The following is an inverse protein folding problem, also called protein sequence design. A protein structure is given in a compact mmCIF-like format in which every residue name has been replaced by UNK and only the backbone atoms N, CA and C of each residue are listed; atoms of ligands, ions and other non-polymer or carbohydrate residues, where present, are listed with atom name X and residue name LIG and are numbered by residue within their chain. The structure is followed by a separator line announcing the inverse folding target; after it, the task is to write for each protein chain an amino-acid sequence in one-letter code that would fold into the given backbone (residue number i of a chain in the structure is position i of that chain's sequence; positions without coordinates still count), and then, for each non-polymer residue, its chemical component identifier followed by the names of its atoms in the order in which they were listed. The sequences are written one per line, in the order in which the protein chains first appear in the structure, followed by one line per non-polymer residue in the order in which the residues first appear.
data_IF_953364906414
#
_entry.id   IF_953364906414
#
_cell.length_a   1.000
_cell.length_b   1.000
_cell.length_c   1.000
_cell.angle_alpha   90.00
_cell.angle_beta   90.00
_cell.angle_gamma   90.00
#
_symmetry.space_group_name_H-M   'P 1'
#
loop_
_entity.id
_entity.type
_entity.pdbx_description
1 polymer ?
#
# COMPACT_ATOMS: atom_id res chain seq x y z
N UNK A 1 12.16 20.73 -2.15
CA UNK A 1 12.43 19.64 -1.71
C UNK A 1 13.10 19.39 -0.20
N UNK A 2 13.44 21.07 0.16
CA UNK A 2 14.54 20.58 1.45
C UNK A 2 13.26 21.29 2.68
N UNK A 3 11.86 21.40 2.77
CA UNK A 3 11.09 21.84 3.71
C UNK A 3 10.25 20.99 3.67
N UNK A 4 9.34 20.21 5.02
CA UNK A 4 8.44 19.35 4.61
C UNK A 4 7.11 20.12 4.85
N UNK A 5 6.58 19.97 3.49
CA UNK A 5 5.35 20.29 3.04
C UNK A 5 3.82 19.85 3.68
N UNK A 6 4.00 18.66 4.51
CA UNK A 6 2.67 18.36 5.41
C UNK A 6 2.22 19.34 5.30
N UNK A 7 2.66 20.56 6.53
CA UNK A 7 1.27 21.51 6.99
C UNK A 7 0.39 22.20 5.58
N UNK A 8 1.08 22.18 4.69
CA UNK A 8 0.86 23.05 3.26
C UNK A 8 -0.26 22.17 2.43
N UNK A 9 0.07 20.98 2.47
CA UNK A 9 -0.84 19.88 1.98
C UNK A 9 -2.12 19.72 2.80
N UNK A 10 -2.41 19.71 3.91
CA UNK A 10 -3.33 19.49 5.14
C UNK A 10 -4.05 21.13 4.91
N UNK A 11 -3.76 22.41 5.11
CA UNK A 11 -4.00 23.69 4.92
C UNK A 11 -4.79 23.53 3.43
N UNK A 12 -4.31 23.03 2.52
CA UNK A 12 -4.76 23.57 1.13
C UNK A 12 -5.71 22.18 0.56
N UNK A 13 -5.96 20.52 1.30
CA UNK A 13 -7.01 19.92 1.52
C UNK A 13 -8.06 20.54 2.23
N UNK A 14 -8.08 21.54 3.21
CA UNK A 14 -8.90 21.75 4.51
C UNK A 14 -10.09 23.22 3.35
N UNK A 15 -9.33 23.89 2.78
CA UNK A 15 -9.78 24.71 2.24
C UNK A 15 -10.66 24.40 0.59
N UNK A 16 -10.04 23.42 0.19
CA UNK A 16 -11.16 22.61 -0.86
C UNK A 16 -11.65 22.13 -0.17
N UNK A 17 -12.49 21.43 1.22
CA UNK A 17 -13.30 20.59 1.56
C UNK A 17 -14.25 21.70 2.21
N UNK A 18 -13.81 23.08 2.61
CA UNK A 18 -14.64 23.95 3.23
C UNK A 18 -15.49 24.41 1.67
N UNK A 19 -14.96 24.01 0.73
CA UNK A 19 -15.95 24.96 -0.25
C UNK A 19 -16.45 23.93 -1.35
N UNK A 20 -16.45 22.52 -0.59
CA UNK A 20 -17.14 21.18 -0.99
C UNK A 20 -16.18 20.77 -1.90
N UNK A 21 -14.95 21.11 -2.40
CA UNK A 21 -14.34 20.37 -2.89
C UNK A 21 -13.48 20.45 -3.91
N UNK A 22 -12.83 19.79 -4.78
CA UNK A 22 -11.88 20.22 -5.68
C UNK A 22 -10.56 19.91 -6.14
N UNK A 23 -9.84 20.06 -7.36
CA UNK A 23 -8.22 20.09 -7.47
C UNK A 23 -7.32 20.68 -6.84
N UNK A 24 -6.54 19.52 -6.04
CA UNK A 24 -4.76 20.53 -5.66
C UNK A 24 -4.37 19.93 -6.59
N UNK A 25 -4.01 20.82 -6.91
CA UNK A 25 -2.74 20.76 -8.10
C UNK A 25 -1.23 20.46 -7.42
N UNK A 26 -1.06 19.55 -7.78
CA UNK A 26 0.66 19.28 -7.29
C UNK A 26 1.35 19.67 -8.68
N UNK A 27 2.37 21.12 -8.40
CA UNK A 27 3.00 21.19 -9.89
C UNK A 27 4.56 20.62 -9.93
N UNK A 28 4.79 20.76 -11.16
CA UNK A 28 6.26 19.84 -11.74
C UNK A 28 7.60 20.43 -10.39
N UNK A 29 8.13 19.38 -9.68
CA UNK A 29 9.01 19.59 -8.70
C UNK A 29 9.15 18.29 -7.37
N UNK A 30 9.98 18.35 -6.73
CA UNK A 30 10.02 17.47 -5.61
C UNK A 30 8.98 18.30 -4.63
N UNK A 31 8.41 17.47 -3.68
CA UNK A 31 7.02 18.10 -2.86
C UNK A 31 7.56 16.66 -1.77
N UNK A 32 8.43 17.20 -0.82
CA UNK A 32 8.79 16.17 0.46
C UNK A 32 7.82 17.04 1.61
N UNK A 33 7.13 15.61 1.89
CA UNK A 33 6.28 15.37 3.13
C UNK A 33 6.04 14.60 3.94
N UNK A 34 5.06 14.64 4.71
CA UNK A 34 4.78 13.85 5.95
C UNK A 34 3.34 13.39 5.00
N UNK A 35 2.81 12.32 6.19
CA UNK A 35 1.40 11.61 5.70
C UNK A 35 0.42 12.72 5.29
N UNK A 36 -0.30 12.30 4.48
CA UNK A 36 -1.45 13.42 3.44
C UNK A 36 -2.72 12.62 3.44
N UNK A 37 -3.18 12.90 4.72
CA UNK A 37 -5.16 12.76 4.43
C UNK A 37 -5.88 13.57 4.08
N UNK A 38 -6.49 12.80 2.86
CA UNK A 38 -7.35 12.65 1.68
C UNK A 38 -8.93 13.33 2.63
N UNK A 39 -9.84 14.40 1.90
CA UNK A 39 -11.12 14.27 2.52
C UNK A 39 -11.68 14.09 1.24
N UNK A 40 -13.27 13.70 1.64
CA UNK A 40 -14.20 13.86 0.39
C UNK A 40 -13.99 14.75 -0.75
N UNK A 41 -14.45 14.45 -1.92
CA UNK A 41 -14.24 15.99 -2.97
C UNK A 41 -13.63 16.24 -3.55
N UNK A 42 -12.02 15.35 -3.20
CA UNK A 42 -10.88 15.93 -3.23
C UNK A 42 -10.18 15.37 -4.72
N UNK A 43 -9.65 15.12 -5.10
CA UNK A 43 -9.02 14.72 -6.37
C UNK A 43 -7.56 15.47 -6.43
N UNK A 44 -6.03 14.95 -5.56
CA UNK A 44 -4.50 15.21 -5.59
C UNK A 44 -4.06 14.85 -7.43
N UNK A 45 -4.17 16.00 -7.55
CA UNK A 45 -3.65 16.12 -9.25
C UNK A 45 -2.22 16.49 -9.51
N UNK A 46 -1.12 15.03 -10.11
CA UNK A 46 -0.03 15.55 -9.94
C UNK A 46 0.38 15.54 -11.40
N UNK A 47 0.35 17.26 -11.56
CA UNK A 47 1.16 17.10 -12.92
C UNK A 47 2.27 16.52 -13.43
N UNK A 48 2.52 16.61 -14.69
CA UNK A 48 3.86 15.85 -14.92
C UNK A 48 5.38 16.88 -14.82
N UNK A 49 6.14 15.67 -14.16
CA UNK A 49 7.18 15.70 -13.72
C UNK A 49 7.36 16.45 -11.82
N UNK A 50 5.91 16.40 -11.23
CA UNK A 50 5.82 16.25 -9.88
C UNK A 50 6.00 15.32 -8.87
N UNK A 51 6.58 15.45 -8.27
CA UNK A 51 6.91 14.02 -7.24
C UNK A 51 6.99 14.35 -6.05
N UNK A 52 5.95 13.43 -5.50
CA UNK A 52 5.80 13.47 -3.56
C UNK A 52 6.87 12.84 -3.76
N UNK A 53 7.99 13.05 -2.50
CA UNK A 53 8.38 12.21 -1.68
C UNK A 53 8.12 12.18 -0.03
N UNK A 54 7.66 11.24 0.48
CA UNK A 54 7.79 10.64 1.63
C UNK A 54 8.59 10.59 2.25
N UNK A 55 8.41 11.48 3.68
CA UNK A 55 9.71 11.20 4.51
C UNK A 55 9.97 9.98 5.43
N UNK A 56 10.82 9.86 5.42
CA UNK A 56 11.77 8.42 6.31
C UNK A 56 11.43 8.51 7.81
N UNK A 57 11.43 10.11 8.57
CA UNK A 57 11.11 9.98 9.87
C UNK A 57 9.42 9.51 10.20
N UNK A 58 9.88 8.20 10.98
CA UNK A 58 8.60 7.61 11.58
C UNK A 58 7.52 8.31 12.41
N UNK A 59 8.40 9.24 13.25
CA UNK A 59 7.59 9.76 14.10
C UNK A 59 6.59 11.12 13.72
N UNK A 60 6.94 11.12 12.51
CA UNK A 60 5.98 12.14 11.63
C UNK A 60 4.42 11.43 11.45
N UNK A 61 4.49 9.52 11.02
CA UNK A 61 3.50 8.76 11.43
C UNK A 61 2.78 8.33 12.12
N UNK A 62 1.48 9.13 12.87
CA UNK A 62 1.21 8.33 14.19
C UNK A 62 0.36 7.16 14.23
N UNK A 63 -0.04 6.53 14.96
CA UNK A 63 -0.25 4.58 15.12
C UNK A 63 -1.84 5.22 15.01
N UNK A 64 -2.03 4.54 14.16
CA UNK A 64 -3.80 4.54 13.59
C UNK A 64 -4.13 3.22 13.53
N UNK A 65 -5.47 2.77 13.97
CA UNK A 65 -6.16 1.08 14.17
C UNK A 65 -6.52 1.31 12.47
N UNK A 66 -6.26 0.46 11.60
CA UNK A 66 -6.09 -0.61 10.23
C UNK A 66 -6.63 -1.77 10.19
N UNK A 67 -6.42 -2.08 9.21
CA UNK A 67 -6.73 -3.41 8.71
C UNK A 67 -4.63 -3.57 7.94
N UNK A 68 -4.62 -4.58 8.37
CA UNK A 68 -3.17 -5.44 7.24
C UNK A 68 -3.35 -6.89 7.38
N UNK A 69 -3.08 -7.58 6.42
CA UNK A 69 -3.23 -8.80 6.05
C UNK A 69 -4.58 -9.53 6.70
N UNK A 70 -5.69 -8.80 6.28
CA UNK A 70 -6.88 -9.26 6.59
C UNK A 70 -7.39 -9.09 7.73
N UNK A 71 -6.47 -8.96 8.95
CA UNK A 71 -6.69 -8.55 10.43
C UNK A 71 -6.81 -7.27 10.70
N UNK A 72 -7.91 -6.75 12.01
CA UNK A 72 -7.70 -5.83 12.66
C UNK A 72 -6.41 -5.72 13.08
N UNK A 73 -5.64 -4.13 13.17
CA UNK A 73 -4.97 -4.13 13.90
C UNK A 73 -4.02 -2.53 14.15
N UNK A 74 -3.23 -2.06 14.68
CA UNK A 74 -3.01 -0.87 14.30
C UNK A 74 -1.40 -0.70 13.32
N UNK A 75 -0.96 -0.06 12.77
CA UNK A 75 -0.02 0.67 12.17
C UNK A 75 0.44 2.00 11.89
N UNK A 76 1.47 2.29 11.39
CA UNK A 76 1.68 3.74 11.13
C UNK A 76 1.09 4.16 10.62
N UNK A 77 0.10 5.43 10.37
CA UNK A 77 -0.32 6.16 9.24
C UNK A 77 0.17 6.04 8.16
N UNK A 78 -0.77 5.61 6.89
CA UNK A 78 -0.31 5.69 5.57
C UNK A 78 0.08 7.12 4.78
N UNK A 79 1.00 6.83 3.89
CA UNK A 79 1.63 8.14 3.35
C UNK A 79 0.43 9.06 2.64
N UNK A 80 0.00 7.93 2.10
CA UNK A 80 -1.70 8.92 1.85
C UNK A 80 -3.14 7.87 2.38
N UNK A 81 -4.19 8.48 2.61
CA UNK A 81 -4.68 7.74 3.54
C UNK A 81 -6.47 8.64 3.72
N UNK A 82 -7.70 8.23 3.33
CA UNK A 82 -8.68 8.54 3.88
C UNK A 82 -9.76 7.36 3.92
N UNK A 83 -10.56 7.46 4.81
CA UNK A 83 -11.68 6.97 5.81
C UNK A 83 -12.91 7.54 5.21
N UNK A 84 -14.30 6.92 4.85
CA UNK A 84 -15.78 7.45 4.97
C UNK A 84 -15.56 8.20 3.92
N UNK A 85 -14.93 8.07 2.93
CA UNK A 85 -14.90 9.48 1.52
C UNK A 85 -15.72 9.04 0.54
N UNK A 86 -16.27 9.79 0.29
CA UNK A 86 -16.82 10.18 -1.32
C UNK A 86 -16.38 10.92 -2.33
N UNK A 87 -16.07 10.56 -3.39
CA UNK A 87 -15.69 11.41 -4.47
C UNK A 87 -14.28 11.74 -4.44
N UNK A 88 -13.11 10.65 -4.51
CA UNK A 88 -11.89 10.75 -4.28
C UNK A 88 -10.90 10.13 -5.17
N UNK A 89 -10.16 11.09 -5.72
CA UNK A 89 -9.25 10.89 -6.98
C UNK A 89 -7.85 11.63 -6.69
N UNK A 90 -7.03 10.28 -6.76
CA UNK A 90 -5.37 10.53 -7.43
C UNK A 90 -4.80 10.58 -8.47
N UNK A 91 -5.02 11.39 -9.49
CA UNK A 91 -4.48 12.00 -10.78
C UNK A 91 -3.47 12.52 -11.43
N UNK A 92 -3.15 12.07 -12.43
CA UNK A 92 -2.23 13.13 -13.06
C UNK A 92 -0.67 12.08 -14.07
N UNK A 93 0.00 12.65 -14.09
CA UNK A 93 1.33 12.19 -14.68
C UNK A 93 2.57 12.14 -14.18
N UNK A 94 2.23 12.45 -12.82
CA UNK A 94 3.14 12.78 -11.68
C UNK A 94 3.66 11.49 -11.31
N UNK A 95 4.52 11.68 -10.07
CA UNK A 95 5.29 10.37 -9.28
C UNK A 95 4.91 10.70 -7.57
N UNK A 96 4.22 9.65 -6.98
CA UNK A 96 4.35 9.09 -5.52
C UNK A 96 5.26 8.16 -4.87
N UNK A 97 6.37 9.06 -4.03
CA UNK A 97 7.31 7.75 -3.65
C UNK A 97 7.32 7.31 -2.68
N UNK A 98 7.22 6.72 -2.07
CA UNK A 98 6.78 6.38 -0.32
C UNK A 98 8.16 5.67 0.30
N UNK A 99 9.30 6.32 -0.45
CA UNK A 99 10.83 5.80 0.21
C UNK A 99 10.83 4.82 1.16
N UNK A 100 10.26 3.49 1.03
CA UNK A 100 10.17 2.47 1.93
C UNK A 100 11.22 1.86 1.94
N UNK A 101 12.67 1.87 1.33
CA UNK A 101 13.86 1.08 1.66
C UNK A 101 14.30 2.19 3.41
N UNK A 102 13.78 3.20 3.38
CA UNK A 102 13.66 2.92 5.16
C UNK A 102 13.19 2.31 6.23
N UNK A 103 12.03 1.65 5.72
CA UNK A 103 11.06 0.96 5.88
C UNK A 103 10.98 -0.25 6.23
N UNK A 104 11.75 -0.63 5.46
CA UNK A 104 11.77 -2.41 5.01
C UNK A 104 12.90 -3.33 5.02
N UNK A 105 12.81 -3.96 5.97
CA UNK A 105 14.01 -5.15 6.05
C UNK A 105 14.94 -5.65 4.39
N UNK A 106 15.58 -6.24 4.96
CA UNK A 106 16.09 -7.04 3.34
C UNK A 106 17.19 -8.53 3.55
N UNK A 107 16.69 -9.39 2.89
CA UNK A 107 17.11 -10.55 2.96
C UNK A 107 18.09 -10.82 1.67
N UNK A 108 19.65 -11.11 2.42
CA UNK A 108 20.88 -10.97 0.90
C UNK A 108 20.62 -11.83 -0.26
N UNK A 109 19.95 -12.54 0.09
CA UNK A 109 19.63 -13.60 -0.82
C UNK A 109 18.90 -12.95 -2.13
N UNK A 110 17.69 -12.09 -1.77
CA UNK A 110 17.00 -11.58 -2.77
C UNK A 110 18.02 -9.78 -3.23
N UNK A 111 19.31 -10.03 -3.35
CA UNK A 111 19.77 -8.63 -3.75
C UNK A 111 20.87 -8.51 -3.89
N UNK A 112 21.72 -7.92 -4.87
CA UNK A 112 23.58 -8.28 -5.11
C UNK A 112 23.95 -7.76 -4.20
N UNK A 113 25.70 -8.31 -4.13
CA UNK A 113 26.58 -7.81 -3.30
C UNK A 113 26.27 -6.69 -2.54
N UNK A 114 26.75 -5.11 -3.83
CA UNK A 114 26.27 -4.19 -4.06
C UNK A 114 25.35 -3.73 -3.67
N UNK A 115 24.40 -3.85 -3.64
CA UNK A 115 23.20 -3.55 -2.71
C UNK A 115 22.99 -3.97 -1.33
N UNK A 116 23.40 -5.44 -0.68
CA UNK A 116 23.56 -5.74 0.43
C UNK A 116 24.58 -5.05 1.52
N UNK A 117 25.63 -4.31 0.49
CA UNK A 117 26.62 -3.57 0.96
C UNK A 117 26.42 -2.25 1.57
N UNK A 118 25.95 -1.49 0.12
CA UNK A 118 24.80 -0.07 0.48
C UNK A 118 23.76 -0.48 1.49
N UNK A 119 23.07 -1.48 1.71
CA UNK A 119 22.04 -1.36 2.93
C UNK A 119 22.40 -1.49 4.07
N UNK A 120 23.55 -2.72 4.33
CA UNK A 120 24.69 -2.59 5.37
C UNK A 120 25.12 -1.53 6.20
N UNK A 121 25.33 -0.52 4.95
CA UNK A 121 26.27 0.88 5.51
C UNK A 121 25.40 1.70 6.24
N UNK A 122 23.77 1.61 6.02
CA UNK A 122 23.21 2.54 6.81
C UNK A 122 23.01 2.41 8.15
N UNK A 123 23.59 0.94 8.86
CA UNK A 123 23.71 0.64 10.34
C UNK A 123 22.27 -0.46 10.11
N UNK A 124 21.69 -0.64 11.09
CA UNK A 124 20.50 -1.48 11.38
C UNK A 124 20.97 -2.62 12.65
N UNK A 125 20.27 -3.62 12.33
CA UNK A 125 20.28 -4.66 12.69
C UNK A 125 20.01 -6.30 12.10
N UNK A 126 20.54 -7.27 13.10
CA UNK A 126 20.56 -8.45 12.11
C UNK A 126 19.78 -9.00 13.19
N UNK A 127 18.53 -10.07 12.25
CA UNK A 127 17.51 -11.05 12.95
C UNK A 127 18.41 -12.28 12.98
N UNK A 128 19.16 -12.55 11.49
CA UNK A 128 20.45 -13.58 11.24
C UNK A 128 21.45 -12.77 10.23
N UNK A 129 22.44 -13.72 10.12
CA UNK A 129 23.90 -12.72 9.25
C UNK A 129 22.91 -12.72 7.75
N UNK A 130 21.91 -12.88 7.41
CA UNK A 130 21.36 -12.96 5.94
C UNK A 130 20.19 -11.93 6.32
N UNK A 131 19.97 -11.73 7.36
CA UNK A 131 18.48 -11.04 7.36
C UNK A 131 18.62 -9.49 8.28
N UNK A 132 18.64 -8.32 7.50
CA UNK A 132 18.55 -7.12 7.95
C UNK A 132 17.66 -6.46 8.24
N UNK A 133 17.35 -5.55 9.10
CA UNK A 133 16.30 -4.63 9.65
C UNK A 133 17.00 -3.30 10.23
N UNK A 134 16.34 -2.33 9.44
CA UNK A 134 16.39 -1.18 9.54
C UNK A 134 17.11 -0.26 11.19
N UNK A 135 16.00 -0.81 11.75
CA UNK A 135 16.18 -0.55 13.10
C UNK A 135 15.54 -1.75 14.63
N UNK A 136 16.39 -1.94 15.78
CA UNK A 136 16.02 -2.74 16.31
C UNK A 136 14.69 -3.04 16.78
N UNK A 137 13.87 -1.79 16.80
CA UNK A 137 12.00 -2.06 16.94
C UNK A 137 11.76 -2.95 16.14
N UNK A 138 12.22 -2.64 14.30
CA UNK A 138 11.69 -4.08 13.64
C UNK A 138 11.88 -4.65 13.76
N UNK A 139 12.90 -5.26 14.89
CA UNK A 139 13.69 -6.88 14.83
C UNK A 139 12.86 -7.23 16.20
N UNK A 140 12.61 -6.30 16.99
CA UNK A 140 11.49 -6.22 18.49
C UNK A 140 10.21 -7.04 18.20
N UNK A 141 9.11 -6.05 16.36
CA UNK A 141 7.87 -6.32 16.22
C UNK A 141 7.92 -7.82 15.46
N UNK A 142 9.00 -8.25 14.86
CA UNK A 142 8.88 -9.54 13.87
C UNK A 142 9.23 -10.53 15.05
N UNK A 143 9.76 -10.52 15.93
CA UNK A 143 9.53 -11.66 17.31
C UNK A 143 8.01 -11.80 17.82
N UNK A 144 7.65 -10.94 18.11
CA UNK A 144 5.89 -10.99 18.40
C UNK A 144 5.03 -11.04 17.52
N UNK A 145 5.34 -10.75 16.16
CA UNK A 145 4.26 -10.76 15.56
C UNK A 145 4.25 -12.36 15.53
N UNK A 146 3.06 -12.35 14.59
CA UNK A 146 1.97 -13.45 13.97
C UNK A 146 1.72 -13.27 12.88
N UNK A 147 2.83 -13.35 11.63
CA UNK A 147 2.80 -13.33 10.20
C UNK A 147 2.28 -12.12 9.67
N UNK A 148 3.37 -11.36 10.20
CA UNK A 148 3.70 -9.83 9.93
C UNK A 148 2.40 -9.25 11.12
N UNK A 149 1.75 -9.47 11.62
CA UNK A 149 0.25 -8.69 12.20
C UNK A 149 0.86 -8.88 13.76
N UNK A 150 0.65 -7.76 14.34
CA UNK A 150 0.68 -7.32 15.91
C UNK A 150 -1.04 -7.21 15.59
N UNK A 151 -1.38 -8.10 17.13
CA UNK A 151 -2.80 -8.05 17.91
C UNK A 151 -3.08 -7.89 19.36
N UNK A 152 -1.58 -8.70 19.68
CA UNK A 152 -1.86 -8.86 21.23
C UNK A 152 -0.97 -7.67 22.42
N UNK A 153 -0.90 -6.62 21.76
CA UNK A 153 -0.25 -5.62 22.47
C UNK A 153 -1.33 -4.77 23.46
N UNK A 154 -0.95 -4.32 24.55
CA UNK A 154 -2.01 -3.82 25.31
C UNK A 154 -2.12 -2.36 25.48
N UNK A 155 -0.59 -1.82 25.59
CA UNK A 155 -0.72 -0.46 26.44
C UNK A 155 0.16 0.63 25.11
N UNK A 156 -0.27 1.47 25.51
CA UNK A 156 0.11 2.66 24.07
C UNK A 156 1.94 2.06 24.25
N UNK A 157 3.01 2.23 25.25
CA UNK A 157 4.20 1.98 25.21
C UNK A 157 4.69 0.68 24.30
N UNK A 158 3.57 -0.17 24.58
CA UNK A 158 4.24 -1.43 24.10
C UNK A 158 3.87 -1.81 22.29
N UNK A 159 2.91 -0.58 21.70
CA UNK A 159 2.68 -0.47 20.50
C UNK A 159 4.00 0.66 20.02
N UNK A 160 4.39 1.80 20.68
CA UNK A 160 5.85 2.43 20.55
C UNK A 160 6.90 1.73 20.23
N UNK A 161 6.93 0.94 21.12
CA UNK A 161 7.55 0.06 21.05
C UNK A 161 8.43 -0.77 20.15
N UNK A 162 7.39 -1.27 19.09
CA UNK A 162 7.15 -1.95 17.48
C UNK A 162 7.11 -0.90 16.38
N UNK A 163 6.87 0.62 16.70
CA UNK A 163 6.52 1.13 15.91
C UNK A 163 7.00 0.85 14.39
N UNK A 164 8.59 0.66 14.61
CA UNK A 164 9.27 1.15 13.23
C UNK A 164 8.71 -0.34 12.00
N UNK A 165 8.22 -1.48 13.11
CA UNK A 165 7.98 -2.73 12.23
C UNK A 165 6.00 -2.29 11.82
N UNK A 166 6.08 -1.95 12.00
CA UNK A 166 4.29 -0.94 12.12
C UNK A 166 4.52 -0.53 10.69
N UNK A 167 4.83 -0.97 9.82
CA UNK A 167 4.86 -0.58 8.39
C UNK A 167 3.74 -0.12 7.46
N UNK A 168 3.60 1.09 7.11
CA UNK A 168 2.09 1.24 6.31
C UNK A 168 1.84 0.86 4.97
N UNK A 169 1.03 0.26 4.40
CA UNK A 169 0.69 0.23 3.32
C UNK A 169 0.35 1.97 2.41
N UNK A 170 1.33 1.81 1.09
CA UNK A 170 1.32 3.57 1.05
C UNK A 170 0.12 4.69 0.62
N UNK A 171 -0.87 3.72 -0.03
CA UNK A 171 -2.11 4.57 -0.09
C UNK A 171 -3.31 3.44 0.59
N UNK A 172 -3.63 4.05 1.08
CA UNK A 172 -4.88 3.23 2.28
C UNK A 172 -6.50 4.05 2.39
N UNK A 173 -7.20 3.41 1.35
CA UNK A 173 -8.65 4.24 1.23
C UNK A 173 -9.50 3.28 2.02
N UNK A 174 -10.35 3.29 3.31
CA UNK A 174 -10.55 2.56 3.95
C UNK A 174 -12.54 3.45 3.79
N UNK A 175 -13.29 2.11 3.34
CA UNK A 175 -14.73 2.60 3.18
C UNK A 175 -15.43 3.79 2.48
N UNK A 176 -14.31 3.77 1.21
CA UNK A 176 -14.74 5.24 0.49
C UNK A 176 -15.70 4.94 -0.90
N UNK A 177 -16.58 5.60 -1.06
CA UNK A 177 -17.27 5.70 -2.39
C UNK A 177 -16.39 6.67 -3.67
N UNK A 178 -16.65 6.00 -4.93
CA UNK A 178 -16.12 6.20 -5.77
C UNK A 178 -14.91 7.15 -5.88
N UNK A 179 -14.18 6.11 -5.74
CA UNK A 179 -12.16 5.98 -5.87
C UNK A 179 -12.04 5.99 -7.25
N UNK A 180 -10.82 7.23 -7.59
CA UNK A 180 -10.18 7.30 -8.91
C UNK A 180 -9.06 7.67 -8.54
N UNK A 181 -8.48 6.49 -9.45
CA UNK A 181 -6.51 6.32 -9.34
C UNK A 181 -6.32 6.53 -10.96
N UNK A 182 -5.83 7.61 -11.57
CA UNK A 182 -5.44 7.70 -12.84
C UNK A 182 -3.86 8.16 -13.43
N UNK A 183 -3.21 7.15 -13.82
CA UNK A 183 -2.08 7.99 -15.17
C UNK A 183 -1.14 8.13 -14.02
N UNK A 184 -0.86 7.67 -12.63
CA UNK A 184 0.19 8.44 -11.42
C UNK A 184 0.95 7.14 -11.46
N UNK A 185 2.15 7.31 -11.04
CA UNK A 185 3.07 6.37 -10.83
C UNK A 185 3.39 6.23 -9.46
N UNK A 186 2.63 5.23 -8.70
CA UNK A 186 3.62 4.79 -7.03
C UNK A 186 4.23 4.13 -6.89
N UNK A 187 5.04 4.48 -6.74
CA UNK A 187 6.24 3.82 -6.20
C UNK A 187 7.14 3.69 -4.93
N UNK A 188 7.62 2.41 -4.47
CA UNK A 188 8.82 2.50 -3.15
C UNK A 188 8.02 2.34 -1.64
N UNK A 189 6.43 1.82 -2.13
CA UNK A 189 6.11 1.70 -0.89
C UNK A 189 6.58 1.02 0.56
N UNK A 190 6.21 1.70 1.65
CA UNK A 190 6.66 0.79 2.75
C UNK A 190 6.03 -0.67 3.06
N UNK A 191 4.81 -1.23 2.40
CA UNK A 191 4.66 -2.51 2.68
C UNK A 191 3.71 -2.39 1.31
N UNK A 192 2.29 -2.92 1.44
CA UNK A 192 2.03 -2.75 -0.09
C UNK A 192 1.47 -1.73 -0.49
N UNK A 193 1.35 -1.46 -1.66
CA UNK A 193 1.67 -0.15 -2.36
C UNK A 193 -0.03 0.54 -2.26
N UNK A 194 -0.98 0.15 -3.35
CA UNK A 194 -2.55 0.67 -3.25
C UNK A 194 -3.02 -0.41 -2.64
N UNK A 195 -3.86 0.07 -1.16
CA UNK A 195 -5.26 -0.89 -0.38
C UNK A 195 -6.36 -0.27 -0.55
N UNK A 196 -7.21 -0.06 -1.38
CA UNK A 196 -8.67 -0.36 -1.35
C UNK A 196 -9.26 -1.77 -0.34
N UNK A 197 -9.97 -0.80 0.74
CA UNK A 197 -10.54 -1.44 1.57
C UNK A 197 -11.82 -1.49 2.17
N UNK A 198 -12.80 -2.28 1.57
CA UNK A 198 -14.65 -1.99 1.77
C UNK A 198 -14.68 -1.24 1.00
N UNK A 199 -14.31 -0.59 -0.04
CA UNK A 199 -14.74 0.46 -1.24
C UNK A 199 -15.16 0.13 -1.95
N UNK A 200 -16.28 1.10 -2.47
CA UNK A 200 -17.14 0.86 -3.58
C UNK A 200 -16.71 1.71 -4.99
N UNK A 201 -17.26 1.45 -6.10
CA UNK A 201 -17.13 1.73 -7.16
C UNK A 201 -15.65 2.57 -7.60
N UNK A 202 -14.65 1.56 -7.86
CA UNK A 202 -13.10 1.79 -7.63
C UNK A 202 -12.95 1.76 -9.38
N UNK A 203 -12.38 2.92 -9.18
CA UNK A 203 -11.50 2.80 -10.75
C UNK A 203 -10.26 2.85 -10.96
N UNK A 204 -8.54 2.18 -11.25
CA UNK A 204 -7.60 2.25 -11.67
C UNK A 204 -7.85 2.23 -12.72
N UNK A 205 -6.72 3.33 -13.58
CA UNK A 205 -6.96 3.26 -14.96
C UNK A 205 -5.39 3.58 -14.91
N UNK A 206 -5.04 3.40 -15.78
CA UNK A 206 -3.11 3.57 -16.51
C UNK A 206 -2.56 4.12 -15.57
N UNK A 207 -2.38 3.69 -14.30
CA UNK A 207 -1.50 3.44 -13.12
C UNK A 207 -0.13 2.67 -13.53
N UNK A 208 1.04 3.45 -13.09
CA UNK A 208 1.84 2.76 -12.87
C UNK A 208 2.46 2.32 -11.50
N UNK A 209 2.66 1.06 -10.99
CA UNK A 209 2.91 0.27 -9.44
C UNK A 209 4.18 -0.22 -9.74
N UNK A 210 5.37 0.78 -8.71
CA UNK A 210 7.02 0.17 -8.53
C UNK A 210 7.24 -0.30 -7.77
N UNK A 211 7.66 -1.29 -7.46
CA UNK A 211 8.68 -2.08 -6.42
C UNK A 211 9.95 -2.41 -6.52
N UNK A 212 10.74 -2.21 -5.74
CA UNK A 212 11.87 -3.23 -6.30
C UNK A 212 11.71 -5.00 -5.74
N UNK A 213 11.68 -5.63 -6.95
CA UNK A 213 11.85 -6.66 -6.68
C UNK A 213 12.17 -7.95 -5.42
N UNK A 214 13.29 -7.08 -4.50
CA UNK A 214 13.51 -7.82 -3.37
C UNK A 214 12.49 -7.42 -2.40
N UNK A 215 11.73 -6.21 -2.38
CA UNK A 215 10.67 -5.36 -1.58
C UNK A 215 9.83 -6.49 -0.98
N UNK A 216 10.29 -6.92 0.53
CA UNK A 216 9.00 -7.59 1.11
C UNK A 216 7.90 -7.07 1.23
N UNK A 217 6.47 -7.43 1.30
CA UNK A 217 5.59 -6.96 0.95
C UNK A 217 5.51 -5.91 0.23
N UNK A 218 5.89 -6.17 -0.88
CA UNK A 218 5.27 -5.00 -2.28
C UNK A 218 4.61 -5.49 -3.02
N UNK A 219 3.56 -5.60 -2.79
CA UNK A 219 2.24 -6.23 -3.57
C UNK A 219 2.09 -4.95 -4.19
N UNK A 220 1.49 -4.87 -5.44
CA UNK A 220 0.72 -3.64 -6.31
C UNK A 220 -0.46 -3.06 -5.63
N UNK A 221 -1.54 -3.95 -6.02
CA UNK A 221 -2.77 -3.21 -5.63
C UNK A 221 -3.19 -4.61 -4.57
N UNK A 222 -3.91 -4.42 -3.32
CA UNK A 222 -4.67 -5.32 -2.99
C UNK A 222 -5.54 -4.72 -2.80
N UNK A 223 -6.61 -5.24 -3.27
CA UNK A 223 -8.31 -4.73 -3.32
C UNK A 223 -9.03 -5.20 -2.58
N UNK A 224 -9.23 -5.24 -1.57
CA UNK A 224 -9.99 -6.12 -0.53
C UNK A 224 -11.61 -5.34 -0.14
N UNK A 225 -12.21 -6.40 0.23
CA UNK A 225 -13.45 -6.49 0.25
C UNK A 225 -14.25 -5.57 -0.38
N UNK A 226 -14.08 -4.87 -1.81
CA UNK A 226 -14.10 -3.77 -2.28
C UNK A 226 -15.36 -4.56 -3.22
N UNK A 227 -16.26 -3.36 -3.96
CA UNK A 227 -17.13 -3.85 -4.69
C UNK A 227 -17.29 -2.87 -5.80
N UNK A 228 -17.86 -3.62 -6.77
CA UNK A 228 -17.73 -2.08 -8.18
C UNK A 228 -16.36 -1.96 -8.81
N UNK A 229 -15.35 -2.96 -8.94
CA UNK A 229 -13.93 -2.26 -9.19
C UNK A 229 -13.65 -2.27 -10.60
N UNK A 230 -13.10 -1.80 -11.50
CA UNK A 230 -12.50 -1.04 -12.89
C UNK A 230 -10.88 -1.86 -12.44
N UNK A 231 -9.96 -2.15 -12.75
CA UNK A 231 -8.54 -2.16 -12.92
C UNK A 231 -8.00 -2.47 -14.26
N UNK A 232 -8.04 -1.23 -15.38
CA UNK A 232 -7.37 -1.75 -16.69
C UNK A 232 -6.01 -0.72 -17.19
N UNK A 233 -5.69 -1.09 -18.26
CA UNK A 233 -4.35 -0.75 -18.97
C UNK A 233 -3.47 -0.13 -17.44
N UNK A 234 -3.19 -0.78 -16.58
CA UNK A 234 -2.33 -0.53 -15.56
C UNK A 234 -0.98 -1.32 -15.92
N UNK A 235 0.08 -1.22 -14.82
CA UNK A 235 1.48 -1.65 -15.00
C UNK A 235 1.54 -1.68 -13.72
N UNK A 236 2.00 -3.07 -13.06
CA UNK A 236 2.42 -3.81 -11.93
C UNK A 236 3.64 -4.11 -11.56
N UNK A 237 5.24 -3.50 -11.47
CA UNK A 237 6.16 -4.21 -11.33
C UNK A 237 6.89 -4.37 -10.02
N UNK A 238 6.44 -5.31 -9.49
CA UNK A 238 6.27 -5.85 -7.74
C UNK A 238 7.24 -7.12 -7.61
N UNK A 239 7.44 -6.83 -6.33
CA UNK A 239 8.47 -8.05 -5.82
C UNK A 239 7.82 -9.21 -5.17
N UNK A 240 6.43 -8.76 -5.04
CA UNK A 240 5.32 -9.34 -4.12
C UNK A 240 4.53 -10.06 -5.33
N UNK A 241 2.95 -10.21 -4.82
CA UNK A 241 1.96 -10.24 -5.73
C UNK A 241 1.66 -8.87 -6.80
N UNK A 242 1.03 -9.40 -7.90
CA UNK A 242 0.92 -7.80 -8.35
C UNK A 242 -0.61 -7.04 -8.56
N UNK A 243 -1.51 -8.09 -8.67
CA UNK A 243 -3.18 -7.68 -8.62
C UNK A 243 -3.49 -8.55 -7.58
N UNK A 244 -4.08 -8.03 -6.35
CA UNK A 244 -4.57 -9.47 -5.45
C UNK A 244 -6.02 -8.81 -4.91
N UNK A 245 -7.08 -9.59 -5.11
CA UNK A 245 -8.02 -10.26 -4.40
C UNK A 245 -8.27 -10.20 -3.37
N UNK A 246 -8.28 -9.79 -2.13
CA UNK A 246 -8.70 -10.23 -0.70
C UNK A 246 -10.09 -9.81 -0.06
N UNK A 247 -10.06 -10.63 0.92
CA UNK A 247 -12.13 -10.05 1.79
C UNK A 247 -11.70 -10.58 3.28
N UNK A 248 -10.49 -10.48 3.63
CA UNK A 248 -10.11 -10.96 5.38
C UNK A 248 -9.88 -12.43 5.48
N UNK A 249 -8.88 -12.44 6.75
CA UNK A 249 -8.50 -13.36 7.19
C UNK A 249 -9.57 -14.63 8.45
N UNK A 250 -9.88 -16.07 8.06
CA UNK A 250 -9.66 -16.46 9.31
C UNK A 250 -11.48 -16.08 9.50
N UNK A 251 -11.31 -16.35 10.60
CA UNK A 251 -12.93 -15.60 11.80
C UNK A 251 -13.64 -14.68 11.44
N UNK A 252 -12.32 -13.66 11.44
CA UNK A 252 -12.37 -12.27 11.26
C UNK A 252 -12.89 -11.52 10.26
N UNK A 253 -12.58 -12.39 8.82
CA UNK A 253 -12.95 -12.26 7.64
C UNK A 253 -14.38 -12.32 7.84
N UNK A 254 -14.88 -13.60 7.84
CA UNK A 254 -16.21 -14.38 7.81
C UNK A 254 -17.26 -13.31 8.68
N UNK A 255 -16.62 -12.98 9.83
CA UNK A 255 -17.55 -11.85 10.95
C UNK A 255 -18.14 -10.83 10.64
N UNK A 256 -16.77 -10.13 9.78
CA UNK A 256 -16.82 -8.97 8.87
C UNK A 256 -18.06 -9.19 7.88
N UNK A 257 -18.23 -10.12 6.99
CA UNK A 257 -18.74 -10.44 5.80
C UNK A 257 -19.03 -9.59 4.20
N UNK A 258 -17.93 -8.84 4.38
CA UNK A 258 -17.61 -8.13 2.95
C UNK A 258 -17.00 -9.02 2.07
N UNK A 259 -17.65 -9.37 1.27
CA UNK A 259 -17.02 -9.74 -0.29
C UNK A 259 -16.58 -9.14 -0.92
N UNK A 260 -15.51 -9.41 -1.46
CA UNK A 260 -14.79 -8.76 -3.00
C UNK A 260 -15.56 -9.13 -4.11
N UNK A 261 -16.25 -8.30 -4.75
CA UNK A 261 -17.07 -9.04 -6.19
C UNK A 261 -17.66 -7.62 -7.16
N UNK A 262 -18.00 -8.24 -7.99
CA UNK A 262 -17.96 -6.96 -9.30
C UNK A 262 -16.80 -6.38 -9.49
N UNK A 263 -15.57 -7.29 -10.10
CA UNK A 263 -14.23 -6.69 -10.93
C UNK A 263 -13.67 -7.25 -11.96
N UNK A 264 -13.52 -6.58 -12.56
CA UNK A 264 -13.05 -6.69 -13.91
C UNK A 264 -11.06 -5.89 -13.64
N UNK A 265 -10.51 -6.80 -14.39
CA UNK A 265 -9.40 -6.58 -14.75
C UNK A 265 -9.18 -6.59 -16.50
N UNK A 266 -8.78 -5.42 -16.78
CA UNK A 266 -8.69 -5.59 -18.28
C UNK A 266 -7.16 -4.80 -18.72
N UNK A 267 -6.61 -5.29 -19.90
CA UNK A 267 -5.25 -4.73 -20.38
C UNK A 267 -4.13 -4.49 -19.43
N UNK A 268 -3.90 -5.30 -18.03
CA UNK A 268 -2.98 -4.73 -17.37
C UNK A 268 -1.85 -5.66 -17.35
N UNK A 269 -0.81 -5.44 -17.46
CA UNK A 269 0.47 -6.12 -17.40
C UNK A 269 1.24 -5.46 -16.09
N UNK A 270 1.89 -7.34 -15.65
CA UNK A 270 2.33 -7.34 -14.33
C UNK A 270 3.92 -7.58 -14.77
N UNK A 271 4.70 -7.25 -13.99
CA UNK A 271 6.15 -7.65 -14.32
C UNK A 271 6.79 -8.19 -12.86
N UNK A 272 7.63 -9.47 -13.20
CA UNK A 272 7.90 -9.99 -11.85
C UNK A 272 6.67 -10.42 -10.75
N UNK A 273 7.01 -10.47 -9.19
CA UNK A 273 6.10 -10.68 -8.64
C UNK A 273 5.73 -12.17 -8.39
N UNK A 274 5.75 -12.17 -7.36
CA UNK A 274 5.10 -13.59 -7.10
C UNK A 274 3.97 -14.66 -7.91
N UNK A 275 2.81 -13.69 -8.11
CA UNK A 275 1.80 -14.04 -8.98
C UNK A 275 1.20 -12.66 -9.40
N UNK A 276 0.94 -13.08 -10.70
CA UNK A 276 0.05 -12.03 -11.67
C UNK A 276 -0.75 -11.58 -10.82
N UNK A 277 -1.61 -12.50 -11.34
CA UNK A 277 -3.75 -12.10 -11.06
C UNK A 277 -3.82 -12.91 -9.21
N UNK A 278 -3.79 -12.47 -8.31
CA UNK A 278 -4.19 -13.43 -7.07
C UNK A 278 -5.11 -13.34 -6.18
N UNK A 279 -5.88 -14.25 -6.15
CA UNK A 279 -7.13 -14.39 -4.92
C UNK A 279 -6.61 -15.28 -3.99
N UNK A 280 -6.64 -14.17 -2.50
CA UNK A 280 -6.28 -14.32 -1.42
C UNK A 280 -4.28 -14.09 -1.00
N UNK A 281 -4.11 -14.62 0.30
CA UNK A 281 -4.72 -15.53 0.83
C UNK A 281 -5.71 -15.29 1.73
N UNK A 282 -5.72 -14.51 2.12
CA UNK A 282 -6.71 -13.57 2.57
C UNK A 282 -8.50 -13.04 2.36
N UNK A 283 -8.70 -14.51 1.99
CA UNK A 283 -10.29 -14.25 1.22
C UNK A 283 -11.61 -14.96 1.79
N UNK A 284 -11.24 -15.06 3.37
CA UNK A 284 -12.43 -15.58 3.92
C UNK A 284 -13.93 -15.09 3.88
N UNK A 285 -14.01 -13.55 3.42
CA UNK A 285 -15.24 -12.83 3.17
C UNK A 285 -15.95 -13.32 1.71
N UNK A 286 -15.17 -13.87 1.31
CA UNK A 286 -15.47 -14.28 -0.26
C UNK A 286 -14.91 -13.15 -1.23
N UNK A 287 -14.97 -14.67 -2.48
CA UNK A 287 -14.93 -13.38 -3.57
C UNK A 287 -15.45 -13.76 -4.61
N UNK A 288 -15.65 -13.37 -5.89
CA UNK A 288 -17.44 -13.29 -6.64
C UNK A 288 -17.27 -12.45 -7.39
N UNK A 289 -17.86 -12.91 -8.93
CA UNK A 289 -17.98 -11.73 -10.63
C UNK A 289 -16.71 -11.26 -10.67
N UNK A 290 -15.49 -11.66 -10.64
CA UNK A 290 -14.41 -11.49 -11.30
C UNK A 290 -14.26 -11.91 -13.11
N UNK A 291 -13.77 -10.62 -13.73
CA UNK A 291 -13.18 -10.61 -14.83
C UNK A 291 -11.98 -10.78 -15.06
N UNK A 292 -10.94 -11.68 -15.73
CA UNK A 292 -9.83 -10.94 -15.79
C UNK A 292 -9.60 -10.70 -17.32
N UNK A 293 -9.43 -10.20 -18.61
CA UNK A 293 -8.84 -10.22 -19.72
C UNK A 293 -7.54 -9.21 -20.41
N UNK A 294 -6.99 -9.66 -21.71
CA UNK A 294 -6.35 -8.98 -22.52
C UNK A 294 -4.93 -8.72 -21.60
N UNK A 295 -4.55 -9.89 -20.13
CA UNK A 295 -3.45 -9.22 -19.48
C UNK A 295 -2.01 -10.19 -19.28
N UNK A 296 -0.92 -9.17 -19.26
CA UNK A 296 0.01 -10.08 -19.63
C UNK A 296 0.98 -10.21 -18.18
N UNK A 297 1.83 -11.27 -18.19
CA UNK A 297 2.33 -11.20 -16.72
C UNK A 297 3.30 -12.41 -17.33
N UNK A 298 4.37 -11.39 -16.85
CA UNK A 298 5.48 -11.29 -17.12
C UNK A 298 6.81 -11.53 -16.70
N UNK A 299 7.12 -12.43 -16.01
CA UNK A 299 8.36 -12.66 -14.94
C UNK A 299 8.00 -13.07 -13.89
N UNK A 300 6.62 -13.23 -13.67
CA UNK A 300 5.93 -13.87 -12.42
C UNK A 300 6.30 -15.44 -12.30
N UNK A 301 6.57 -14.93 -10.41
CA UNK A 301 6.18 -16.61 -10.37
C UNK A 301 4.93 -17.99 -10.75
N UNK A 302 4.15 -17.30 -10.80
CA UNK A 302 3.05 -17.66 -11.32
C UNK A 302 1.65 -16.69 -11.99
N UNK A 303 1.35 -17.02 -12.81
CA UNK A 303 0.44 -16.17 -13.64
C UNK A 303 -0.64 -15.87 -12.69
N UNK A 304 -1.77 -16.92 -12.36
CA UNK A 304 -2.69 -17.27 -12.10
C UNK A 304 -3.26 -17.72 -10.42
N UNK A 305 -2.76 -17.27 -9.71
CA UNK A 305 -2.65 -17.85 -8.01
C UNK A 305 -4.31 -17.76 -7.40
N UNK A 306 -4.69 -18.59 -6.17
CA UNK A 306 -5.69 -19.09 -5.89
C UNK A 306 -4.65 -19.83 -4.18
N UNK A 307 -4.56 -18.38 -3.44
CA UNK A 307 -4.30 -19.09 -2.51
C UNK A 307 -5.43 -19.38 -1.10
N UNK A 308 -5.38 -20.47 -1.20
CA UNK A 308 -6.60 -21.15 0.05
C UNK A 308 -6.44 -22.18 1.06
N UNK A 309 -6.28 -22.16 2.20
CA UNK A 309 -6.77 -23.20 2.87
C UNK A 309 -7.55 -23.81 3.64
N UNK A 310 -8.11 -24.82 4.64
CA UNK A 310 -9.32 -25.53 4.97
C UNK A 310 -9.24 -24.12 6.25
N UNK A 311 -10.78 -23.81 6.38
CA UNK A 311 -10.90 -22.33 7.31
C UNK A 311 -10.96 -21.01 6.53
N UNK A 312 -10.04 -21.38 5.33
CA UNK A 312 -10.05 -19.65 4.69
C UNK A 312 -11.28 -19.49 3.25
#
# INVERSE_FOLDING_TARGET
GEELCTSAFAKAIDALAEKGGGHLIVPAGVWFTGPIVLKSNIDLHLEKGAIILFSPDVDLYPLVETVFEGLDTRRCQSPISGRNLENVAITGEGAIDGNGHYWRPQKREKVTESVWKQTVARGGVYKRPTYWFPYPQTLKGDTISNMNVTQNLQTEEEWQSVRHFLRPVMVSLIECKNVWLQGVIFQNSPAWNLHPLMCENVLVEEVQVRNPNYAQNGDGLDLESCKNALIVNSTFDVGDDGICLKSGKDEDGRRRGRVCENVVVDGCTVFKGHGGFVVGSEMSGGVRNVSVSNCQFLGTDVGLRFKSKRGR
#
